data_IF_057489009979
#
_entry.id   IF_057489009979
#
_cell.length_a   1.000
_cell.length_b   1.000
_cell.length_c   1.000
_cell.angle_alpha   90.00
_cell.angle_beta   90.00
_cell.angle_gamma   90.00
#
_symmetry.space_group_name_H-M   'P 1'
#
loop_
_entity.id
_entity.type
_entity.pdbx_description
1 polymer ?
#
# COMPACT_ATOMS: atom_id res chain seq x y z
N UNK A 1 -28.70 13.01 -2.47
CA UNK A 1 -27.15 13.79 -2.25
C UNK A 1 -26.38 13.38 -3.70
N UNK A 2 -25.76 14.21 -4.29
CA UNK A 2 -25.52 14.00 -5.38
C UNK A 2 -23.69 13.19 -5.20
N UNK A 3 -23.88 12.05 -6.02
CA UNK A 3 -23.21 10.62 -5.80
C UNK A 3 -21.31 11.58 -6.32
N UNK A 4 -21.01 11.14 -5.59
CA UNK A 4 -19.10 11.85 -5.66
C UNK A 4 -18.64 10.58 -6.07
N UNK A 5 -17.52 10.88 -7.29
CA UNK A 5 -17.02 9.99 -7.68
C UNK A 5 -15.70 9.98 -7.33
N UNK A 6 -14.95 9.20 -6.21
CA UNK A 6 -13.94 9.59 -5.68
C UNK A 6 -12.39 8.69 -6.30
N UNK A 7 -11.61 9.40 -7.12
CA UNK A 7 -10.32 8.43 -7.54
C UNK A 7 -9.31 8.38 -7.07
N UNK A 8 -9.49 9.66 -6.07
CA UNK A 8 -8.03 10.22 -4.88
C UNK A 8 -7.54 9.01 -4.56
N UNK A 9 -7.66 7.64 -4.09
CA UNK A 9 -6.95 6.65 -3.17
C UNK A 9 -8.15 5.76 -3.16
N UNK A 10 -7.52 4.62 -3.00
CA UNK A 10 -8.55 3.43 -2.40
C UNK A 10 -8.57 3.46 -1.29
N UNK A 11 -7.78 4.29 -0.12
CA UNK A 11 -7.65 4.59 1.31
C UNK A 11 -9.44 5.44 1.37
N UNK A 12 -10.21 5.77 0.59
CA UNK A 12 -11.52 6.51 0.55
C UNK A 12 -12.46 5.51 0.50
N UNK A 13 -12.16 4.51 0.24
CA UNK A 13 -13.31 2.66 0.62
C UNK A 13 -14.19 3.35 1.80
N UNK A 14 -14.89 2.72 1.67
CA UNK A 14 -15.83 2.83 2.51
C UNK A 14 -16.73 1.34 2.75
N UNK A 15 -16.70 0.81 4.21
CA UNK A 15 -17.45 -0.48 4.24
C UNK A 15 -18.65 -0.79 4.11
N UNK A 16 -19.01 -1.70 2.99
CA UNK A 16 -20.14 -1.99 2.75
C UNK A 16 -21.09 -2.21 3.79
N UNK A 17 -22.28 -2.04 3.82
CA UNK A 17 -23.68 -2.42 5.15
C UNK A 17 -23.34 -3.17 5.36
N UNK A 18 -23.02 -4.64 4.82
CA UNK A 18 -22.88 -5.94 5.73
C UNK A 18 -21.71 -6.29 6.52
N UNK A 19 -20.60 -5.05 5.92
CA UNK A 19 -19.45 -5.07 6.85
C UNK A 19 -19.74 -4.43 8.05
N UNK A 20 -20.31 -2.96 8.26
CA UNK A 20 -21.20 -2.40 9.05
C UNK A 20 -22.24 -3.20 9.99
N UNK A 21 -22.78 -4.40 9.55
CA UNK A 21 -23.80 -5.02 10.76
C UNK A 21 -22.76 -5.90 11.18
N UNK A 22 -21.66 -6.95 10.82
CA UNK A 22 -20.57 -7.60 10.68
C UNK A 22 -19.39 -6.44 11.93
N UNK A 23 -19.26 -5.68 12.05
CA UNK A 23 -18.94 -4.80 13.06
C UNK A 23 -19.91 -4.76 14.25
N UNK A 24 -21.03 -4.62 13.85
CA UNK A 24 -21.54 -4.04 14.78
C UNK A 24 -22.56 -4.92 16.18
N UNK A 25 -22.10 -6.33 15.60
CA UNK A 25 -22.13 -7.80 15.99
C UNK A 25 -21.05 -8.19 16.40
N UNK A 26 -19.91 -7.76 16.47
CA UNK A 26 -18.69 -8.57 16.90
C UNK A 26 -18.60 -8.91 18.27
N UNK A 27 -18.16 -10.45 18.00
CA UNK A 27 -17.64 -10.90 19.48
C UNK A 27 -16.52 -9.82 20.19
N UNK A 28 -16.22 -9.54 21.48
CA UNK A 28 -15.28 -8.73 21.86
C UNK A 28 -14.66 -9.51 22.97
N UNK A 29 -13.39 -9.12 22.84
CA UNK A 29 -12.43 -9.54 24.51
C UNK A 29 -11.05 -9.01 24.54
N UNK A 30 -10.55 -8.56 25.21
CA UNK A 30 -9.05 -7.70 25.60
C UNK A 30 -8.09 -8.89 24.58
N UNK A 31 -7.74 -7.67 23.38
CA UNK A 31 -6.07 -8.12 22.74
C UNK A 31 -5.23 -8.58 23.33
N UNK A 32 -4.54 -7.31 24.71
CA UNK A 32 -3.61 -7.82 25.47
C UNK A 32 -3.17 -8.93 26.36
N UNK A 33 -4.87 -9.60 26.60
CA UNK A 33 -4.79 -11.00 27.48
C UNK A 33 -4.91 -12.03 26.41
N UNK A 34 -4.76 -11.35 25.11
CA UNK A 34 -5.03 -12.71 23.48
C UNK A 34 -6.76 -13.42 23.96
N UNK A 35 -7.50 -12.52 24.45
CA UNK A 35 -9.07 -13.42 24.28
C UNK A 35 -10.17 -12.68 23.53
N UNK A 36 -9.83 -11.71 22.71
CA UNK A 36 -11.05 -10.96 21.50
C UNK A 36 -10.68 -11.92 20.61
N UNK A 37 -11.85 -12.79 19.97
CA UNK A 37 -12.24 -13.98 19.57
C UNK A 37 -11.81 -13.23 17.94
N UNK A 38 -12.39 -12.14 17.63
CA UNK A 38 -12.34 -11.68 16.29
C UNK A 38 -10.70 -11.51 16.09
N UNK A 39 -9.79 -10.68 16.92
CA UNK A 39 -8.17 -10.29 17.09
C UNK A 39 -7.48 -11.75 16.42
N UNK A 40 -7.99 -12.69 17.28
CA UNK A 40 -7.27 -14.17 17.33
C UNK A 40 -7.31 -14.78 15.98
N UNK A 41 -8.69 -14.84 15.76
CA UNK A 41 -9.29 -15.32 14.04
C UNK A 41 -8.58 -14.47 12.46
N UNK A 42 -8.87 -13.16 12.92
CA UNK A 42 -8.16 -12.56 11.76
C UNK A 42 -6.34 -12.97 11.84
N UNK A 43 -5.60 -12.66 12.55
CA UNK A 43 -4.20 -12.90 12.87
C UNK A 43 -3.89 -14.05 12.26
N UNK A 44 -4.76 -15.60 12.74
CA UNK A 44 -4.76 -16.53 12.43
C UNK A 44 -5.02 -16.63 11.20
N UNK A 45 -5.62 -16.26 10.56
CA UNK A 45 -6.10 -16.41 8.93
C UNK A 45 -5.46 -15.72 8.12
N UNK A 46 -4.87 -14.23 8.59
CA UNK A 46 -3.94 -13.60 7.71
C UNK A 46 -2.46 -14.36 7.77
N UNK A 47 -1.77 -15.08 9.00
CA UNK A 47 -0.76 -15.95 8.72
C UNK A 47 -0.69 -16.84 7.92
N UNK A 48 -2.08 -17.57 8.18
CA UNK A 48 -2.58 -18.81 7.14
C UNK A 48 -2.25 -18.51 5.66
N UNK A 49 -2.65 -17.26 5.16
CA UNK A 49 -3.16 -16.53 4.06
C UNK A 49 -1.38 -16.12 3.38
N UNK A 50 -0.78 -15.83 4.03
CA UNK A 50 0.75 -15.66 3.58
C UNK A 50 1.42 -16.38 3.64
N UNK A 51 1.12 -17.35 4.14
CA UNK A 51 1.87 -18.93 4.11
C UNK A 51 2.86 -18.98 5.76
N UNK A 52 2.74 -18.00 6.48
CA UNK A 52 3.69 -17.69 7.89
C UNK A 52 3.11 -18.62 9.30
N UNK A 53 3.88 -18.07 10.53
CA UNK A 53 4.14 -18.68 11.40
C UNK A 53 2.50 -17.89 11.96
N UNK A 54 2.66 -16.70 12.13
CA UNK A 54 1.59 -15.74 13.48
C UNK A 54 1.56 -14.61 12.22
N UNK A 55 0.55 -13.79 13.06
CA UNK A 55 -0.30 -12.59 12.37
C UNK A 55 -0.37 -11.66 13.58
N UNK A 56 -0.33 -10.52 13.46
CA UNK A 56 -0.39 -9.52 14.52
C UNK A 56 -0.95 -8.16 13.70
N UNK A 57 -2.32 -7.97 14.39
CA UNK A 57 -3.21 -6.90 14.33
C UNK A 57 -2.49 -5.30 14.66
N UNK A 58 -2.38 -4.23 13.34
CA UNK A 58 -1.90 -2.92 13.83
C UNK A 58 -3.03 -1.75 13.85
N UNK A 59 -3.09 -0.69 14.11
CA UNK A 59 -4.22 0.25 13.76
C UNK A 59 -4.10 0.65 11.90
N UNK A 60 -2.61 0.16 11.63
CA UNK A 60 -2.29 1.16 9.94
C UNK A 60 -1.14 0.93 9.20
N UNK A 61 -0.87 0.75 8.11
CA UNK A 61 -0.08 -0.11 7.36
C UNK A 61 0.92 0.95 7.78
N UNK A 62 1.49 2.19 8.00
CA UNK A 62 2.39 2.93 9.11
C UNK A 62 3.14 2.14 9.88
N UNK A 63 2.19 2.16 10.91
CA UNK A 63 2.47 1.53 12.00
C UNK A 63 2.89 -0.36 12.00
N UNK A 64 2.51 -0.86 10.71
CA UNK A 64 2.99 -2.44 10.50
C UNK A 64 3.95 -1.83 10.16
N UNK A 65 4.45 -1.36 9.09
CA UNK A 65 6.11 -0.79 8.88
C UNK A 65 6.53 -0.70 9.46
N UNK A 66 6.21 0.53 10.20
CA UNK A 66 7.67 0.83 11.45
C UNK A 66 7.82 0.08 12.45
N UNK A 67 6.62 -0.84 12.96
CA UNK A 67 7.08 -2.11 13.87
C UNK A 67 7.98 -3.03 13.25
N UNK A 68 7.65 -3.59 11.85
CA UNK A 68 8.48 -4.50 11.11
C UNK A 68 10.01 -4.04 11.02
N UNK A 69 10.56 -2.96 10.98
CA UNK A 69 11.81 -2.24 10.75
C UNK A 69 12.18 -1.97 11.92
N UNK A 70 11.46 -1.82 12.88
CA UNK A 70 12.39 -1.70 14.39
C UNK A 70 12.30 -3.17 15.17
N UNK A 71 12.05 -4.01 14.45
CA UNK A 71 12.10 -5.18 15.33
C UNK A 71 13.47 -6.07 14.27
N UNK A 72 13.72 -5.72 13.02
CA UNK A 72 14.10 -6.29 12.16
C UNK A 72 15.90 -5.42 12.63
N UNK A 73 15.64 -3.93 12.26
CA UNK A 73 16.99 -3.22 12.57
C UNK A 73 17.37 -2.78 14.09
N UNK A 74 18.29 -2.73 14.34
CA UNK A 74 18.81 -2.22 15.58
C UNK A 74 18.82 -0.98 15.64
N UNK A 75 19.36 0.05 16.54
CA UNK A 75 19.46 1.85 16.67
C UNK A 75 20.65 1.80 15.99
N UNK A 76 20.65 2.37 15.18
CA UNK A 76 22.35 3.07 14.63
C UNK A 76 22.92 1.98 13.37
N UNK A 77 21.87 0.85 13.00
CA UNK A 77 22.11 0.15 12.07
C UNK A 77 21.15 0.99 10.32
N UNK A 78 21.57 0.31 9.12
CA UNK A 78 20.91 0.69 8.59
C UNK A 78 19.78 -0.10 7.39
N UNK A 79 19.44 0.32 7.07
CA UNK A 79 17.74 0.12 5.99
C UNK A 79 18.44 0.18 4.38
N UNK A 80 18.47 -0.68 3.80
CA UNK A 80 18.01 -0.66 2.33
C UNK A 80 16.28 -0.37 1.75
N UNK A 81 16.25 0.73 1.10
CA UNK A 81 14.72 1.08 0.71
C UNK A 81 15.05 1.73 -0.89
N UNK A 82 13.55 1.84 -1.82
CA UNK A 82 13.41 2.35 -2.78
C UNK A 82 13.20 4.11 -2.23
N UNK A 83 14.26 4.91 -3.60
CA UNK A 83 13.72 6.35 -2.84
C UNK A 83 12.51 6.38 -3.10
N UNK A 84 11.48 5.75 -3.42
CA UNK A 84 9.85 6.51 -3.96
C UNK A 84 8.99 4.99 -2.84
N UNK A 85 9.86 4.27 -2.13
CA UNK A 85 9.39 3.61 -0.90
C UNK A 85 8.28 4.37 -0.26
N UNK A 86 6.95 4.29 0.09
CA UNK A 86 6.02 4.50 1.31
C UNK A 86 6.86 4.92 2.08
N UNK A 87 7.16 3.69 2.86
CA UNK A 87 8.05 4.06 3.85
C UNK A 87 9.25 4.78 4.39
N UNK A 88 9.75 5.19 2.82
CA UNK A 88 10.79 6.99 3.25
C UNK A 88 9.95 8.07 2.93
N UNK A 89 8.95 8.44 2.21
CA UNK A 89 8.57 9.41 1.57
C UNK A 89 7.31 9.42 2.43
N UNK A 90 6.43 8.65 2.44
CA UNK A 90 5.29 9.13 3.66
C UNK A 90 4.90 8.72 5.31
N UNK A 91 5.80 8.08 5.52
CA UNK A 91 5.54 7.74 6.96
C UNK A 91 6.49 8.54 7.98
N UNK A 92 6.48 10.26 7.91
CA UNK A 92 6.68 11.02 8.26
C UNK A 92 8.52 11.02 8.95
N UNK A 93 9.22 9.83 8.29
CA UNK A 93 10.66 10.05 9.00
C UNK A 93 10.49 8.90 10.09
N UNK A 94 9.61 7.68 9.88
CA UNK A 94 9.58 7.46 11.63
C UNK A 94 10.49 6.52 11.74
N UNK A 95 10.97 5.62 10.85
CA UNK A 95 11.97 4.61 10.72
C UNK A 95 13.55 5.28 11.51
N UNK A 96 14.09 6.55 11.31
CA UNK A 96 14.52 7.61 11.41
C UNK A 96 14.34 8.17 13.19
N UNK A 97 13.31 8.70 13.39
CA UNK A 97 12.69 9.57 14.23
C UNK A 97 12.48 8.29 15.85
N UNK A 98 11.87 7.59 15.89
CA UNK A 98 11.69 6.52 16.51
C UNK A 98 12.72 5.33 16.36
N UNK A 99 13.38 4.55 15.27
CA UNK A 99 14.12 3.56 15.48
C UNK A 99 15.71 4.00 15.35
N UNK A 100 15.85 5.20 14.88
CA UNK A 100 17.31 5.86 15.17
C UNK A 100 18.10 4.68 14.11
N UNK A 101 17.45 4.47 12.95
CA UNK A 101 18.22 3.39 11.82
C UNK A 101 17.90 4.69 10.76
N UNK A 102 19.56 4.28 10.08
CA UNK A 102 19.43 5.22 8.96
C UNK A 102 19.08 4.57 7.34
N UNK A 103 18.47 5.43 6.42
CA UNK A 103 18.00 5.11 5.68
C UNK A 103 18.61 5.16 4.43
N UNK A 104 19.15 4.07 3.52
CA UNK A 104 20.32 3.99 2.48
C UNK A 104 19.26 3.86 1.24
N UNK A 105 18.65 5.45 0.46
CA UNK A 105 17.60 4.93 -0.59
C UNK A 105 18.45 4.90 -1.87
N UNK A 106 17.88 3.85 -2.63
CA UNK A 106 18.28 3.28 -3.92
C UNK A 106 17.16 3.49 -4.87
N UNK A 107 17.41 3.53 -6.16
CA UNK A 107 16.67 4.41 -7.60
C UNK A 107 15.77 3.26 -7.38
N UNK A 108 14.39 3.31 -7.58
CA UNK A 108 13.28 2.92 -8.08
C UNK A 108 13.45 3.20 -9.55
N UNK A 109 13.21 1.55 -10.13
CA UNK A 109 12.89 1.67 -11.19
C UNK A 109 11.67 2.04 -11.56
N UNK A 110 11.14 2.07 -12.78
CA UNK A 110 9.78 2.36 -13.49
C UNK A 110 8.65 1.44 -12.76
N UNK A 111 8.99 -0.06 -13.25
CA UNK A 111 8.24 -1.40 -12.60
C UNK A 111 8.07 -1.45 -11.04
N UNK A 112 9.00 -0.21 -10.32
CA UNK A 112 9.28 -0.55 -8.81
C UNK A 112 10.46 -1.74 -7.80
N UNK A 113 11.14 -2.32 -9.16
CA UNK A 113 11.87 -2.93 -8.49
C UNK A 113 13.60 -2.10 -8.18
N UNK A 114 14.20 -2.39 -7.47
CA UNK A 114 15.50 -1.96 -7.71
C UNK A 114 16.47 -2.66 -8.16
N UNK A 115 17.54 -2.47 -8.91
CA UNK A 115 18.19 -2.94 -9.30
C UNK A 115 19.70 -4.04 -8.63
N UNK A 116 19.62 -5.25 -8.71
CA UNK A 116 20.21 -5.93 -8.18
C UNK A 116 21.62 -5.61 -7.68
N UNK A 117 22.47 -5.17 -8.92
CA UNK A 117 23.68 -4.85 -8.53
C UNK A 117 24.07 -3.89 -7.86
N UNK A 118 23.11 -2.97 -8.15
CA UNK A 118 22.68 -1.68 -6.88
C UNK A 118 22.75 -2.23 -5.32
N UNK A 119 21.93 -3.09 -5.37
CA UNK A 119 21.51 -3.65 -3.62
C UNK A 119 23.02 -4.21 -3.07
N UNK A 120 23.44 -4.81 -4.26
CA UNK A 120 24.67 -5.70 -3.50
C UNK A 120 25.88 -4.85 -3.34
N UNK A 121 26.00 -3.78 -4.02
CA UNK A 121 26.94 -2.62 -4.04
C UNK A 121 26.88 -1.86 -2.91
N UNK A 122 25.33 -1.91 -2.09
CA UNK A 122 24.79 -0.77 -1.27
C UNK A 122 25.09 -1.29 0.26
N UNK A 123 25.66 -2.68 0.11
CA UNK A 123 25.83 -3.23 1.56
C UNK A 123 27.12 -3.28 1.70
N UNK A 124 26.99 -3.02 3.27
CA UNK A 124 28.86 -2.06 3.68
C UNK A 124 29.09 -3.42 4.22
N UNK A 125 30.28 -3.38 3.76
CA UNK A 125 31.50 -3.92 4.59
C UNK A 125 31.76 -3.93 6.17
N UNK A 126 32.18 -5.05 6.99
CA UNK A 126 32.26 -4.69 8.70
C UNK A 126 33.34 -3.28 8.67
N UNK A 127 33.04 -2.60 9.67
CA UNK A 127 34.11 -1.40 9.46
C UNK A 127 33.65 -0.40 10.46
N UNK A 128 33.96 0.37 11.21
CA UNK A 128 33.78 0.74 12.26
C UNK A 128 33.39 2.47 11.69
N UNK A 129 34.18 2.72 10.46
CA UNK A 129 33.25 3.37 9.68
C UNK A 129 31.76 3.89 9.63
N UNK A 130 31.13 2.45 9.33
CA UNK A 130 30.13 1.77 8.83
C UNK A 130 28.95 1.65 9.30
N UNK A 131 27.80 1.94 9.15
CA UNK A 131 26.56 1.06 9.87
C UNK A 131 26.30 0.04 9.36
N UNK A 132 26.05 -1.38 10.26
CA UNK A 132 25.97 -2.09 9.92
C UNK A 132 24.44 -2.19 8.95
N UNK A 133 24.15 -2.57 7.77
CA UNK A 133 23.16 -3.08 6.55
C UNK A 133 22.49 -4.07 7.22
N UNK A 134 21.55 -3.77 8.02
CA UNK A 134 20.56 -4.70 8.73
C UNK A 134 19.26 -5.49 7.86
N UNK A 135 18.92 -4.36 7.41
CA UNK A 135 17.52 -5.07 6.37
C UNK A 135 17.66 -4.36 4.70
N UNK A 136 16.46 -5.24 4.23
CA UNK A 136 16.19 -4.38 2.63
C UNK A 136 14.56 -4.38 3.08
N UNK A 137 13.78 -3.39 2.53
CA UNK A 137 12.18 -3.57 2.15
C UNK A 137 12.07 -3.05 0.81
N UNK A 138 11.13 -4.03 0.19
CA UNK A 138 10.05 -4.01 -0.86
C UNK A 138 9.40 -3.46 -0.47
N UNK A 139 8.32 -2.34 -1.48
CA UNK A 139 6.88 -2.44 -1.41
C UNK A 139 6.48 -3.06 -2.34
N UNK A 140 5.26 -3.57 -2.57
CA UNK A 140 4.56 -4.33 -3.48
C UNK A 140 2.73 -4.21 -3.28
N UNK A 141 1.79 -3.71 -3.82
CA UNK A 141 2.45 -3.14 -5.38
C UNK A 141 3.27 -1.63 -4.99
N UNK A 142 3.77 -1.31 -6.16
CA UNK A 142 4.48 -0.22 -5.94
C UNK A 142 3.90 1.15 -6.13
N UNK A 143 3.38 1.84 -4.99
CA UNK A 143 2.54 3.07 -5.35
C UNK A 143 3.05 4.20 -5.57
N UNK A 144 4.40 4.60 -6.01
CA UNK A 144 4.64 5.76 -6.99
C UNK A 144 5.16 5.15 -8.19
N UNK A 145 5.52 3.82 -8.28
CA UNK A 145 5.73 3.43 -9.51
C UNK A 145 4.35 2.80 -10.36
N UNK A 146 3.48 3.24 -10.86
CA UNK A 146 1.96 2.53 -11.13
C UNK A 146 1.64 1.72 -10.79
N UNK A 147 1.47 1.44 -9.15
CA UNK A 147 0.65 0.09 -8.78
C UNK A 147 1.81 -0.95 -9.11
N UNK A 148 2.96 -1.29 -9.50
CA UNK A 148 3.32 -2.33 -10.09
C UNK A 148 3.42 -3.30 -9.25
N UNK A 149 3.31 -4.23 -9.75
CA UNK A 149 3.57 -6.24 -9.20
C UNK A 149 5.21 -6.17 -8.90
N UNK A 150 5.64 -6.58 -8.11
CA UNK A 150 6.78 -6.94 -7.96
C UNK A 150 6.88 -8.89 -8.05
N UNK A 151 7.53 -9.45 -8.90
CA UNK A 151 7.16 -10.70 -9.43
C UNK A 151 7.78 -11.61 -8.09
N UNK A 152 7.27 -13.10 -7.93
CA UNK A 152 7.98 -14.07 -6.96
C UNK A 152 9.71 -13.77 -6.80
N UNK A 153 10.08 -14.11 -8.86
CA UNK A 153 11.10 -14.58 -8.88
C UNK A 153 12.08 -13.12 -8.11
N UNK A 154 11.79 -11.79 -8.78
CA UNK A 154 12.38 -11.13 -8.43
C UNK A 154 12.68 -10.69 -7.09
N UNK A 155 11.55 -10.51 -6.17
CA UNK A 155 11.55 -10.87 -4.63
C UNK A 155 12.60 -11.80 -3.89
N UNK A 156 12.50 -13.23 -4.46
CA UNK A 156 13.31 -14.29 -4.29
C UNK A 156 14.92 -14.19 -4.45
N UNK A 157 15.60 -13.46 -5.72
CA UNK A 157 16.35 -12.87 -5.56
C UNK A 157 17.15 -11.99 -4.72
N UNK A 158 16.41 -10.79 -4.06
CA UNK A 158 16.41 -10.26 -3.25
C UNK A 158 16.23 -10.69 -1.85
N UNK A 159 15.51 -11.81 -1.96
CA UNK A 159 16.17 -12.21 -0.41
C UNK A 159 16.92 -13.15 -0.37
N UNK A 160 17.49 -13.62 -1.54
CA UNK A 160 18.47 -14.19 -1.58
C UNK A 160 19.91 -13.20 -0.67
N UNK A 161 19.97 -12.38 -1.48
CA UNK A 161 21.29 -11.47 -0.86
C UNK A 161 21.03 -11.15 0.16
N UNK A 162 19.71 -10.55 0.78
CA UNK A 162 19.71 -10.87 2.14
C UNK A 162 20.16 -11.81 3.50
N UNK A 163 19.86 -12.86 2.97
CA UNK A 163 19.90 -14.13 3.49
C UNK A 163 22.00 -14.55 3.40
N UNK A 164 22.23 -14.19 2.47
CA UNK A 164 23.42 -14.49 2.27
C UNK A 164 24.50 -13.27 3.07
N UNK A 165 23.76 -12.20 2.97
CA UNK A 165 24.71 -11.17 3.93
C UNK A 165 24.02 -11.00 5.46
N UNK A 166 23.52 -12.16 6.41
CA UNK A 166 22.61 -11.82 7.46
C UNK A 166 21.57 -10.64 7.67
N UNK A 167 21.45 -10.22 6.32
CA UNK A 167 20.03 -9.44 6.29
C UNK A 167 18.60 -10.08 6.16
N UNK A 168 17.59 -8.95 6.97
CA UNK A 168 15.76 -9.62 6.83
C UNK A 168 15.28 -8.70 5.59
N UNK A 169 14.38 -9.30 5.10
CA UNK A 169 14.03 -8.98 4.31
C UNK A 169 12.04 -8.85 4.30
N UNK A 170 11.96 -7.75 4.39
CA UNK A 170 10.61 -7.19 4.49
C UNK A 170 9.89 -6.19 3.49
N UNK A 171 8.14 -6.93 3.75
CA UNK A 171 7.59 -6.96 2.70
C UNK A 171 6.39 -5.32 2.99
N UNK A 172 6.73 -4.06 2.39
CA UNK A 172 5.30 -3.16 2.66
C UNK A 172 4.22 -3.75 1.36
N UNK A 173 3.54 -4.74 2.02
CA UNK A 173 2.41 -5.61 1.19
C UNK A 173 0.92 -4.38 1.55
N UNK A 174 1.49 -3.49 1.18
CA UNK A 174 0.35 -2.36 1.84
C UNK A 174 -1.28 -2.80 0.54
N UNK A 175 -0.72 -3.05 -0.65
CA UNK A 175 -1.69 -3.61 -1.75
C UNK A 175 -1.08 -5.23 -2.47
N UNK A 176 -0.89 -5.94 -1.72
CA UNK A 176 -0.21 -7.45 -1.86
C UNK A 176 -1.16 -8.71 -2.85
N UNK A 177 -2.68 -8.25 -2.08
CA UNK A 177 -3.36 -8.80 -2.63
C UNK A 177 -3.70 -8.09 -4.33
N UNK A 178 -3.59 -7.01 -4.53
CA UNK A 178 -3.32 -6.48 -6.01
C UNK A 178 -2.54 -6.81 -6.25
N UNK A 179 -1.08 -7.52 -6.20
CA UNK A 179 -0.36 -7.81 -7.20
C UNK A 179 -0.41 -9.58 -7.43
N UNK A 180 -0.88 -9.89 -6.56
CA UNK A 180 -1.56 -11.72 -6.38
C UNK A 180 -2.31 -11.61 -7.70
N UNK A 181 -3.44 -10.52 -7.88
CA UNK A 181 -4.18 -10.94 -8.97
C UNK A 181 -3.53 -10.37 -10.19
N UNK A 182 -3.02 -9.59 -10.20
CA UNK A 182 -1.99 -9.12 -11.43
C UNK A 182 -1.14 -10.01 -11.83
N UNK A 183 -0.58 -10.54 -10.98
CA UNK A 183 0.29 -11.88 -11.26
C UNK A 183 -0.15 -13.13 -11.85
N UNK A 184 -1.21 -13.15 -12.01
CA UNK A 184 -2.33 -14.67 -11.53
C UNK A 184 -1.96 -15.88 -10.51
N UNK A 185 -0.82 -15.12 -9.08
CA UNK A 185 -0.24 -16.49 -8.46
C UNK A 185 -0.78 -16.20 -6.72
N UNK A 186 -0.31 -17.20 -6.56
CA UNK A 186 -1.32 -17.26 -5.13
C UNK A 186 -0.67 -16.33 -4.03
N UNK A 187 -1.22 -15.44 -3.55
CA UNK A 187 -0.27 -14.41 -2.08
C UNK A 187 0.86 -15.12 -1.42
N UNK A 188 0.46 -16.09 -1.06
CA UNK A 188 1.88 -16.47 -0.17
C UNK A 188 3.24 -16.70 -1.11
N UNK A 189 2.87 -16.73 -2.19
CA UNK A 189 3.91 -17.69 -3.42
C UNK A 189 4.71 -15.73 -3.42
N UNK A 190 4.31 -14.66 -3.39
CA UNK A 190 4.69 -13.56 -3.21
C UNK A 190 5.57 -12.53 -1.86
N UNK A 191 5.45 -13.98 -1.24
CA UNK A 191 6.17 -13.49 0.32
C UNK A 191 7.01 -14.53 1.12
N UNK A 192 6.94 -15.95 0.24
CA UNK A 192 7.60 -16.95 0.28
C UNK A 192 8.76 -16.67 1.45
N UNK A 193 10.03 -16.09 0.06
CA UNK A 193 11.26 -15.60 0.68
C UNK A 193 11.43 -14.47 1.64
N UNK A 194 10.45 -13.91 2.01
CA UNK A 194 10.47 -12.53 3.27
C UNK A 194 10.40 -13.34 4.65
N UNK A 195 11.11 -12.52 5.77
CA UNK A 195 11.13 -12.51 6.92
C UNK A 195 9.67 -11.89 7.60
N UNK A 196 9.38 -10.92 6.84
CA UNK A 196 7.82 -10.76 7.18
C UNK A 196 7.58 -9.96 6.24
N UNK A 197 6.07 -9.37 6.06
CA UNK A 197 5.17 -8.56 5.33
C UNK A 197 4.57 -7.90 6.60
N UNK A 198 3.69 -6.50 5.83
CA UNK A 198 2.87 -5.72 6.67
C UNK A 198 2.06 -5.50 5.10
N UNK A 199 0.17 -5.90 5.25
CA UNK A 199 -0.74 -5.42 4.23
C UNK A 199 -1.50 -4.59 5.03
N UNK A 200 -2.10 -3.78 3.75
CA UNK A 200 -3.52 -2.92 4.39
C UNK A 200 -4.70 -3.81 4.17
N UNK A 201 -5.67 -3.38 5.54
CA UNK A 201 -7.08 -3.89 5.10
C UNK A 201 -7.81 -2.65 4.76
N UNK A 202 -7.54 -1.78 5.31
CA UNK A 202 -7.81 -0.04 4.72
C UNK A 202 -7.88 0.41 3.42
N UNK A 203 -7.61 -0.56 2.26
CA UNK A 203 -7.42 0.08 0.69
C UNK A 203 -8.70 -0.50 0.30
N UNK A 204 -8.15 -0.98 -0.71
CA UNK A 204 -9.29 -1.97 -1.56
C UNK A 204 -10.24 -3.54 -1.23
N UNK A 205 -9.71 -3.76 0.37
CA UNK A 205 -10.08 -4.59 1.02
C UNK A 205 -11.15 -3.79 1.65
N UNK A 206 -11.58 -2.48 1.63
CA UNK A 206 -13.06 -1.88 2.23
C UNK A 206 -13.02 -1.90 3.53
N UNK A 207 -12.18 -2.27 4.48
CA UNK A 207 -12.25 -2.02 5.94
C UNK A 207 -11.80 -0.96 6.77
N UNK A 208 -12.77 -0.06 7.10
CA UNK A 208 -12.07 1.43 7.75
C UNK A 208 -10.88 1.42 8.15
N UNK A 209 -10.79 0.28 8.86
CA UNK A 209 -9.38 0.67 9.62
C UNK A 209 -8.51 -0.64 9.56
N UNK A 210 -6.84 -0.41 9.68
CA UNK A 210 -5.84 -1.42 10.16
C UNK A 210 -5.46 -2.57 8.81
N UNK A 211 -4.05 -2.70 9.59
CA UNK A 211 -3.44 -4.05 8.85
C UNK A 211 -2.67 -4.82 9.70
N UNK A 212 -2.51 -5.99 8.84
CA UNK A 212 -2.22 -6.84 9.85
C UNK A 212 -0.65 -7.42 9.45
N UNK A 213 0.44 -7.27 10.23
CA UNK A 213 1.72 -7.64 10.41
C UNK A 213 1.75 -9.70 10.02
N UNK A 214 2.40 -10.26 9.25
CA UNK A 214 2.69 -11.68 9.10
C UNK A 214 4.15 -11.90 9.17
N UNK A 215 4.59 -12.98 9.72
CA UNK A 215 5.85 -13.24 9.95
C UNK A 215 6.29 -14.54 11.17
N UNK A 216 7.81 -14.88 11.15
CA UNK A 216 7.90 -16.12 12.79
C UNK A 216 7.10 -15.69 13.54
N UNK A 217 6.67 -16.88 14.43
CA UNK A 217 6.43 -16.83 15.81
C UNK A 217 7.04 -15.68 16.96
N UNK A 218 8.52 -16.00 16.42
CA UNK A 218 9.74 -15.42 17.15
C UNK A 218 9.65 -13.62 16.78
N UNK A 219 9.64 -13.33 15.51
CA UNK A 219 9.63 -12.31 14.72
C UNK A 219 8.08 -11.32 15.95
N UNK A 220 7.10 -11.90 15.54
CA UNK A 220 5.58 -11.22 16.24
C UNK A 220 5.49 -10.97 17.72
N UNK A 221 6.50 -12.16 18.44
CA UNK A 221 6.42 -11.90 19.95
C UNK A 221 6.89 -10.49 19.79
N UNK A 222 7.93 -10.25 19.34
CA UNK A 222 8.79 -9.00 19.62
C UNK A 222 8.16 -7.99 18.71
N UNK A 223 7.44 -8.03 17.36
CA UNK A 223 6.42 -6.58 16.99
C UNK A 223 5.12 -6.62 18.03
N UNK A 224 4.78 -7.82 18.69
CA UNK A 224 3.89 -7.01 19.66
C UNK A 224 4.02 -6.21 20.35
N UNK A 225 5.36 -6.70 21.22
CA UNK A 225 5.66 -5.60 22.00
C UNK A 225 6.11 -3.99 21.87
N UNK A 226 6.73 -4.46 20.46
CA UNK A 226 7.02 -2.89 19.93
C UNK A 226 5.89 -2.15 19.23
N UNK A 227 4.42 -2.44 19.05
CA UNK A 227 3.44 -2.62 19.03
C UNK A 227 2.73 -1.68 20.14
N UNK A 228 3.20 -2.30 21.42
CA UNK A 228 2.88 -1.70 22.44
C UNK A 228 3.36 -0.41 22.95
N UNK A 229 4.62 -0.40 22.81
CA UNK A 229 5.68 0.68 23.49
C UNK A 229 5.18 2.08 22.44
N UNK A 230 4.69 1.93 21.25
CA UNK A 230 4.43 2.70 20.14
C UNK A 230 2.43 3.27 20.44
N UNK A 231 2.12 2.63 21.13
CA UNK A 231 0.66 2.94 21.54
C UNK A 231 0.00 2.25 21.05
N UNK A 232 0.09 1.59 19.58
CA UNK A 232 -0.91 0.21 19.11
C UNK A 232 -1.45 -0.54 20.06
N UNK A 233 -1.38 -0.47 21.44
CA UNK A 233 -2.20 -1.95 21.55
C UNK A 233 -3.38 -1.48 22.30
N UNK A 234 -4.03 -2.10 21.84
CA UNK A 234 -5.43 -2.24 21.86
C UNK A 234 -5.95 -3.05 22.69
N UNK A 235 -7.42 -2.62 23.21
CA UNK A 235 -8.24 -3.70 23.61
C UNK A 235 -9.57 -4.21 23.05
N UNK A 236 -10.73 -3.92 23.05
CA UNK A 236 -11.74 -4.54 22.54
C UNK A 236 -11.61 -4.35 20.62
N UNK A 237 -10.39 -5.11 20.15
CA UNK A 237 -10.06 -4.32 19.19
C UNK A 237 -10.95 -5.53 17.93
N UNK A 238 -11.48 -6.27 18.35
CA UNK A 238 -12.70 -7.12 17.92
C UNK A 238 -13.34 -6.44 16.60
N UNK A 239 -14.08 -5.14 17.34
CA UNK A 239 -14.81 -4.00 15.86
C UNK A 239 -14.07 -3.89 15.02
N UNK A 240 -12.57 -4.00 14.86
CA UNK A 240 -11.80 -3.34 13.79
C UNK A 240 -11.84 -5.20 12.98
N UNK A 241 -10.85 -6.27 14.05
CA UNK A 241 -10.88 -6.98 13.21
C UNK A 241 -11.72 -8.40 12.94
N UNK A 242 -13.33 -7.79 12.91
CA UNK A 242 -13.97 -8.11 12.09
C UNK A 242 -14.69 -7.56 10.74
N UNK A 243 -14.47 -6.36 10.49
CA UNK A 243 -13.95 -5.92 8.97
C UNK A 243 -12.92 -6.55 8.64
N UNK A 244 -11.94 -7.00 9.17
CA UNK A 244 -10.61 -7.54 8.65
C UNK A 244 -11.31 -8.47 8.13
N UNK A 245 -11.83 -9.46 8.86
CA UNK A 245 -12.03 -10.98 8.79
C UNK A 245 -13.08 -11.10 7.73
N UNK A 246 -14.07 -9.94 7.76
CA UNK A 246 -15.07 -9.82 6.51
C UNK A 246 -14.68 -9.63 5.29
N UNK A 247 -13.28 -8.43 5.15
CA UNK A 247 -12.47 -8.38 3.80
C UNK A 247 -11.85 -9.58 3.62
N UNK A 248 -11.22 -10.38 4.21
CA UNK A 248 -10.39 -11.34 3.74
C UNK A 248 -11.37 -12.55 3.28
N UNK A 249 -12.73 -12.53 3.92
CA UNK A 249 -13.92 -13.72 3.30
C UNK A 249 -15.00 -13.52 1.99
N UNK A 250 -14.56 -11.81 1.87
CA UNK A 250 -15.99 -11.60 0.64
C UNK A 250 -14.80 -10.41 0.12
N UNK A 251 -13.84 -9.56 0.24
CA UNK A 251 -13.34 -8.49 -0.72
C UNK A 251 -12.62 -8.94 -1.70
N UNK A 252 -12.04 -10.06 -1.67
CA UNK A 252 -11.07 -10.41 -2.65
C UNK A 252 -11.28 -10.55 -4.34
N UNK A 253 -12.05 -10.80 -4.49
CA UNK A 253 -12.83 -10.83 -5.59
C UNK A 253 -13.07 -9.55 -6.04
N UNK A 254 -13.81 -8.31 -5.37
CA UNK A 254 -13.13 -7.29 -5.88
C UNK A 254 -12.23 -6.57 -6.56
N UNK A 255 -11.12 -6.74 -5.75
CA UNK A 255 -9.55 -6.58 -6.52
C UNK A 255 -9.69 -6.72 -7.94
N UNK A 256 -10.13 -7.57 -8.51
CA UNK A 256 -10.24 -8.18 -9.86
C UNK A 256 -11.36 -7.25 -10.78
N UNK A 257 -12.18 -6.63 -10.38
CA UNK A 257 -12.98 -5.38 -10.57
C UNK A 257 -12.66 -3.79 -10.61
N UNK A 258 -11.37 -3.82 -9.79
CA UNK A 258 -11.05 -2.72 -9.45
C UNK A 258 -10.09 -2.27 -10.92
N UNK A 259 -9.32 -3.61 -11.12
CA UNK A 259 -8.27 -3.87 -12.12
C UNK A 259 -8.95 -3.58 -13.82
N UNK A 260 -9.68 -4.07 -13.56
CA UNK A 260 -10.79 -3.80 -15.00
C UNK A 260 -11.28 -2.55 -14.84
N UNK A 261 -11.79 -2.22 -14.39
CA UNK A 261 -12.31 -0.84 -14.05
C UNK A 261 -10.92 0.51 -14.62
N UNK A 262 -9.79 0.06 -13.70
CA UNK A 262 -8.73 0.98 -14.23
C UNK A 262 -8.40 0.74 -15.65
N UNK A 263 -8.06 -0.05 -16.18
CA UNK A 263 -7.65 -0.67 -17.46
C UNK A 263 -8.88 0.03 -18.74
N UNK A 264 -10.35 0.34 -17.92
CA UNK A 264 -10.84 0.95 -18.55
C UNK A 264 -10.90 2.42 -19.05
N UNK A 265 -10.64 2.70 -17.40
CA UNK A 265 -10.23 4.36 -17.59
C UNK A 265 -8.96 4.95 -18.19
N UNK A 266 -7.85 3.86 -17.99
CA UNK A 266 -6.73 4.32 -18.96
C UNK A 266 -6.80 4.34 -20.65
N UNK A 267 -7.58 3.22 -21.47
CA UNK A 267 -7.95 3.43 -22.97
C UNK A 267 -9.00 4.15 -22.69
N UNK A 268 -9.76 4.62 -22.07
CA UNK A 268 -10.22 5.79 -22.29
C UNK A 268 -9.59 7.54 -22.68
N UNK A 269 -8.84 7.49 -21.66
CA UNK A 269 -8.14 8.65 -21.52
C UNK A 269 -6.87 8.42 -22.43
N UNK A 270 -6.83 7.42 -23.13
CA UNK A 270 -5.42 6.85 -24.21
C UNK A 270 -6.59 7.62 -25.34
N UNK A 271 -8.18 7.33 -25.58
CA UNK A 271 -8.78 7.98 -26.45
C UNK A 271 -8.77 9.67 -26.42
N UNK A 272 -8.62 10.27 -25.60
CA UNK A 272 -8.54 12.18 -25.53
C UNK A 272 -7.81 12.59 -25.60
N UNK A 273 -8.03 13.95 -27.12
CA UNK A 273 -6.59 14.51 -26.98
C UNK A 273 -6.19 15.15 -26.13
N UNK A 274 -4.79 15.16 -25.95
CA UNK A 274 -4.31 16.13 -24.94
C UNK A 274 -4.06 15.35 -23.71
N UNK A 275 -4.58 14.40 -23.63
CA UNK A 275 -4.14 13.54 -22.35
C UNK A 275 -2.97 12.78 -22.78
N UNK A 276 -2.10 12.36 -22.22
CA UNK A 276 -0.72 11.02 -22.17
C UNK A 276 -0.61 10.21 -20.80
N UNK A 277 -1.32 8.75 -21.45
CA UNK A 277 -0.73 7.47 -20.68
C UNK A 277 -0.16 5.98 -21.16
N UNK A 278 0.41 5.98 -20.55
CA UNK A 278 0.81 4.51 -21.19
C UNK A 278 0.36 3.64 -20.00
N UNK A 279 -0.52 2.80 -21.76
CA UNK A 279 -1.20 1.40 -21.03
C UNK A 279 -0.31 0.32 -20.89
N UNK A 280 0.68 0.15 -21.28
CA UNK A 280 1.33 -0.93 -20.64
C UNK A 280 1.73 -0.96 -19.33
N UNK A 281 1.87 -0.13 -18.48
CA UNK A 281 2.03 0.69 -16.95
C UNK A 281 1.10 0.70 -16.57
N UNK A 282 -0.29 0.17 -16.76
CA UNK A 282 -1.28 0.02 -16.03
C UNK A 282 -1.37 -1.65 -16.35
N UNK A 283 -1.09 -2.00 -14.53
CA UNK A 283 -0.74 -3.39 -13.93
C UNK A 283 -1.70 -3.81 -13.00
N UNK A 284 -2.74 -2.90 -12.43
CA UNK A 284 -3.40 -2.54 -11.16
C UNK A 284 -4.05 -1.65 -11.16
N UNK A 285 -4.72 -1.30 -9.73
CA UNK A 285 -5.89 -0.19 -9.87
C UNK A 285 -5.26 1.32 -10.03
N UNK A 286 -4.17 1.06 -9.88
CA UNK A 286 -3.43 2.97 -9.75
C UNK A 286 -3.24 3.26 -11.19
N UNK A 287 -3.49 4.51 -11.54
CA UNK A 287 -3.23 4.65 -13.11
C UNK A 287 -2.59 6.60 -12.70
N UNK A 288 -1.45 6.73 -14.15
CA UNK A 288 -1.20 8.20 -13.96
C UNK A 288 -1.53 8.36 -15.47
N UNK A 289 -2.00 9.57 -15.53
CA UNK A 289 -1.31 10.56 -16.64
C UNK A 289 -1.49 12.23 -16.67
N UNK A 290 -0.61 12.24 -17.45
CA UNK A 290 0.13 13.47 -18.04
C UNK A 290 -0.99 14.31 -19.21
N UNK A 291 -0.91 15.68 -19.06
CA UNK A 291 -1.71 16.25 -19.65
C UNK A 291 -0.45 17.34 -20.60
N UNK A 292 -1.12 16.94 -21.60
CA UNK A 292 0.11 17.37 -22.54
C UNK A 292 0.57 19.03 -22.99
N UNK A 293 1.42 19.36 -22.72
CA UNK A 293 2.14 20.98 -22.85
C UNK A 293 1.67 21.74 -23.73
N UNK A 294 1.34 22.72 -23.42
CA UNK A 294 0.15 23.56 -24.31
C UNK A 294 -0.73 23.63 -24.65
N UNK A 295 -1.72 22.56 -23.98
CA UNK A 295 -3.10 22.59 -23.77
C UNK A 295 -3.45 22.58 -22.57
N UNK A 296 -2.87 23.54 -22.32
CA UNK A 296 -3.18 23.67 -20.34
C UNK A 296 -4.62 24.68 -20.33
N UNK A 297 -5.73 24.01 -20.09
CA UNK A 297 -6.44 24.51 -19.22
C UNK A 297 -6.58 24.24 -17.49
N UNK A 298 -5.73 22.84 -17.14
CA UNK A 298 -5.17 22.48 -16.31
C UNK A 298 -4.78 23.61 -15.04
N UNK A 299 -3.88 24.61 -15.11
CA UNK A 299 -3.67 25.66 -14.44
C UNK A 299 -5.06 26.41 -14.41
N UNK A 300 -6.04 26.81 -15.45
CA UNK A 300 -6.95 27.50 -15.27
C UNK A 300 -8.29 26.57 -14.19
N UNK A 301 -8.46 25.39 -14.40
CA UNK A 301 -8.68 24.37 -13.37
C UNK A 301 -8.66 24.36 -12.21
N UNK A 302 -6.83 24.10 -12.07
CA UNK A 302 -6.86 24.64 -10.79
C UNK A 302 -6.57 25.50 -9.92
N UNK A 303 -7.04 26.64 -10.48
CA UNK A 303 -6.94 28.22 -10.30
C UNK A 303 -8.73 28.01 -9.51
N UNK A 304 -9.28 27.67 -10.45
CA UNK A 304 -10.64 27.68 -9.64
C UNK A 304 -11.58 26.40 -8.69
N UNK A 305 -10.16 25.73 -8.33
CA UNK A 305 -10.52 24.58 -7.37
C UNK A 305 -9.64 25.27 -6.27
N UNK A 306 -8.81 26.43 -6.39
CA UNK A 306 -7.82 26.64 -4.99
C UNK A 306 -8.79 27.07 -4.02
N UNK A 307 -10.08 26.84 -4.06
CA UNK A 307 -11.03 27.49 -2.61
C UNK A 307 -11.46 26.64 -2.02
N UNK A 308 -11.03 25.53 -1.67
CA UNK A 308 -11.36 24.40 -0.79
C UNK A 308 -10.01 23.51 0.06
N UNK A 309 -10.07 24.78 0.81
CA UNK A 309 -8.63 24.65 2.24
C UNK A 309 -8.61 23.50 2.37
N UNK A 310 -8.30 22.10 1.83
CA UNK A 310 -7.97 20.96 2.73
C UNK A 310 -7.05 20.00 2.40
N UNK A 311 -6.48 20.70 1.32
CA UNK A 311 -5.42 19.78 0.82
C UNK A 311 -5.06 20.10 -0.08
N UNK A 312 -3.54 20.27 -1.32
CA UNK A 312 -3.00 21.56 -1.99
C UNK A 312 -3.17 20.73 -3.36
N UNK A 313 -3.35 19.03 -3.09
CA UNK A 313 -3.26 18.40 -4.58
C UNK A 313 -5.12 17.61 -4.86
N UNK A 314 -5.83 18.14 -4.36
CA UNK A 314 -7.43 17.77 -4.90
C UNK A 314 -8.16 18.79 -5.80
N UNK A 315 -8.64 18.10 -6.99
CA UNK A 315 -9.32 18.40 -8.41
C UNK A 315 -10.22 17.64 -8.08
N UNK A 316 -11.36 18.81 -7.95
CA UNK A 316 -12.94 18.53 -8.06
C UNK A 316 -13.60 19.07 -8.98
N UNK A 317 -13.79 18.42 -10.29
CA UNK A 317 -14.70 18.76 -11.13
C UNK A 317 -15.77 17.78 -11.15
N UNK A 318 -17.21 18.43 -11.99
CA UNK A 318 -18.51 17.81 -11.73
C UNK A 318 -18.77 16.71 -10.68
N UNK A 319 -18.63 16.82 -9.54
CA UNK A 319 -18.26 15.89 -8.26
C UNK A 319 -17.82 14.44 -8.60
N UNK A 320 -16.86 14.44 -9.76
CA UNK A 320 -15.06 13.51 -9.63
C UNK A 320 -14.05 13.70 -9.22
N UNK A 321 -13.83 13.39 -8.43
CA UNK A 321 -12.35 13.57 -7.23
C UNK A 321 -10.92 12.94 -7.82
N UNK A 322 -9.92 13.79 -8.25
CA UNK A 322 -8.81 12.46 -8.31
C UNK A 322 -7.66 13.75 -7.90
N UNK A 323 -6.13 13.55 -8.03
CA UNK A 323 -5.05 13.90 -7.25
C UNK A 323 -4.16 14.70 -8.38
N UNK A 324 -3.84 15.41 -8.36
CA UNK A 324 -2.53 15.97 -9.24
C UNK A 324 -1.38 15.84 -8.37
N UNK A 325 -0.34 14.58 -8.53
CA UNK A 325 0.55 14.27 -8.08
C UNK A 325 2.26 15.41 -8.71
N UNK A 326 1.97 15.69 -9.17
CA UNK A 326 3.03 17.02 -9.72
C UNK A 326 2.38 18.04 -10.79
N UNK A 327 3.06 19.14 -11.30
CA UNK A 327 1.71 19.87 -11.95
C UNK A 327 1.90 19.15 -13.12
N UNK A 328 0.80 19.03 -13.60
CA UNK A 328 -0.07 18.21 -14.83
C UNK A 328 0.24 16.82 -14.92
N UNK A 329 0.92 16.33 -13.62
CA UNK A 329 0.38 14.95 -13.65
C UNK A 329 -0.47 14.48 -12.67
N UNK A 330 -1.00 13.64 -13.17
CA UNK A 330 -2.95 13.07 -11.94
C UNK A 330 -2.63 11.43 -12.16
N UNK A 331 -2.98 11.57 -10.47
CA UNK A 331 -3.49 9.88 -10.14
C UNK A 331 -4.82 9.81 -9.99
N UNK A 332 -5.16 8.62 -10.60
CA UNK A 332 -6.41 7.67 -10.33
C UNK A 332 -6.34 6.39 -9.83
N UNK A 333 -6.76 6.02 -8.62
CA UNK A 333 -7.37 4.68 -7.86
C UNK A 333 -8.69 4.25 -8.04
N UNK A 334 -8.83 3.25 -8.95
CA UNK A 334 -9.68 2.13 -8.78
C UNK A 334 -10.13 1.48 -7.66
N UNK A 335 -11.35 1.59 -7.09
CA UNK A 335 -11.42 0.56 -5.93
C UNK A 335 -13.24 0.39 -5.65
N UNK A 336 -13.30 -0.45 -5.08
CA UNK A 336 -14.91 -0.75 -4.48
C UNK A 336 -15.66 0.12 -4.27
N UNK A 337 -17.04 0.46 -4.90
CA UNK A 337 -17.74 1.58 -5.11
C UNK A 337 -18.19 2.26 -6.12
N UNK A 338 -16.49 1.97 -7.13
CA UNK A 338 -16.37 2.53 -8.42
C UNK A 338 -17.13 1.87 -9.58
N UNK A 339 -17.91 2.52 -9.99
CA UNK A 339 -18.95 1.41 -11.34
C UNK A 339 -18.19 2.19 -12.65
N UNK A 340 -19.04 1.06 -13.68
CA UNK A 340 -18.30 1.46 -15.10
C UNK A 340 -19.18 2.74 -15.07
N UNK A 341 -20.26 2.71 -14.59
CA UNK A 341 -20.71 4.03 -15.08
C UNK A 341 -20.16 5.56 -14.82
N UNK A 342 -19.50 5.21 -13.34
CA UNK A 342 -18.75 6.18 -12.94
C UNK A 342 -17.31 6.27 -13.76
N UNK A 343 -16.89 5.46 -14.40
CA UNK A 343 -15.85 5.32 -14.80
C UNK A 343 -15.91 6.40 -16.30
N UNK A 344 -17.88 5.95 -16.75
CA UNK A 344 -17.70 7.08 -18.50
C UNK A 344 -17.67 7.85 -17.66
N UNK A 345 -18.39 8.69 -16.89
CA UNK A 345 -18.91 10.26 -16.20
C UNK A 345 -17.22 10.66 -16.14
N UNK A 346 -16.38 9.81 -15.63
CA UNK A 346 -15.09 10.67 -15.27
C UNK A 346 -14.77 10.81 -16.71
N UNK A 347 -14.45 10.00 -17.66
CA UNK A 347 -14.05 10.22 -19.27
C UNK A 347 -14.31 11.37 -19.61
N UNK A 348 -16.15 11.83 -19.67
CA UNK A 348 -16.75 13.03 -20.19
C UNK A 348 -16.22 14.17 -19.22
N UNK A 349 -15.91 14.16 -17.86
CA UNK A 349 -15.41 15.22 -17.26
C UNK A 349 -13.81 15.44 -17.63
N UNK A 350 -12.69 14.23 -18.11
CA UNK A 350 -11.58 14.59 -18.28
C UNK A 350 -11.80 15.40 -19.41
N UNK A 351 -12.49 14.93 -20.76
CA UNK A 351 -12.21 15.52 -21.91
C UNK A 351 -12.65 16.31 -21.89
N UNK A 352 -13.85 17.21 -21.06
CA UNK A 352 -13.93 18.73 -21.07
C UNK A 352 -12.59 19.34 -20.31
N UNK A 353 -11.76 19.22 -19.79
CA UNK A 353 -10.52 19.70 -19.24
C UNK A 353 -9.81 20.08 -20.32
N UNK A 354 -9.78 19.50 -21.53
CA UNK A 354 -9.03 19.33 -22.68
C UNK A 354 -9.28 20.02 -23.83
N UNK A 355 -10.66 20.04 -23.88
CA UNK A 355 -11.89 20.71 -24.87
C UNK A 355 -11.95 22.23 -24.11
#
# INVERSE_FOLDING_TARGET
>A
MNNIIDLRSDTVTLPSDEMRQTIASAKLGDDVFAEDPCVNKLEQKAALMMGMERGLLVPSGTMGNLVSILVHCQRGTEIILGDKAHTFVYEAGGISAFGGIHSRQLTNQTDGTIDIDEIKSAIRMDNDHFPKTSAITLENTHNLCNGSPLSPDYIKDVAQIARDNDMKLHIDGARIFNAAVALDVDVKDLVADSDSITFCLSKGLAAPIGSVICGSEKFIYHARRTRKALGGGMRQAGIIASAGLYSLDNMLDQIGEDHKNAKRLAEGINGIEGLVIDLENIKTNILYFDIEKGKNRGEELASQTKNIEIYPFKIALDNTLFFESRPGRFRLVTHYGITRDDIEKTLEVLNKIVN
#
